data_IF_805009275850
#
_entry.id   IF_805009275850
#
_cell.length_a   1.000
_cell.length_b   1.000
_cell.length_c   1.000
_cell.angle_alpha   90.00
_cell.angle_beta   90.00
_cell.angle_gamma   90.00
#
_symmetry.space_group_name_H-M   'P 1'
#
loop_
_entity.id
_entity.type
_entity.pdbx_description
1 polymer ?
#
# COMPACT_ATOMS: atom_id res chain seq x y z
N UNK A 1 -7.79 -20.42 31.37
CA UNK A 1 -7.96 -18.54 31.71
C UNK A 1 -6.62 -18.03 31.19
N UNK A 2 -6.37 -17.76 29.63
CA UNK A 2 -5.30 -17.28 28.99
C UNK A 2 -5.41 -15.84 29.46
N UNK A 3 -4.76 -14.91 30.30
CA UNK A 3 -4.54 -13.43 30.68
C UNK A 3 -3.53 -12.98 29.44
N UNK A 4 -4.09 -12.36 28.74
CA UNK A 4 -3.41 -11.69 27.79
C UNK A 4 -2.45 -10.14 28.16
N UNK A 5 -2.52 -9.95 29.19
CA UNK A 5 -1.67 -9.58 30.00
C UNK A 5 -0.22 -9.85 31.06
N UNK A 6 -0.43 -11.19 30.60
CA UNK A 6 0.69 -11.76 30.87
C UNK A 6 1.80 -12.19 29.95
N UNK A 7 1.03 -12.18 28.60
CA UNK A 7 2.37 -12.12 27.33
C UNK A 7 3.51 -11.37 27.36
N UNK A 8 4.57 -11.72 26.97
CA UNK A 8 5.35 -10.76 26.90
C UNK A 8 5.46 -9.90 26.03
N UNK A 9 5.96 -8.65 26.63
CA UNK A 9 5.70 -7.27 25.43
C UNK A 9 6.83 -7.87 24.82
N UNK A 10 6.36 -8.09 23.31
CA UNK A 10 7.03 -8.35 21.58
C UNK A 10 7.77 -6.94 21.27
N UNK A 11 9.21 -6.99 21.61
CA UNK A 11 9.90 -5.42 21.25
C UNK A 11 9.40 -5.12 19.54
N UNK A 12 8.83 -4.28 19.54
CA UNK A 12 8.15 -3.51 17.83
C UNK A 12 8.43 -1.92 17.70
N UNK A 13 9.17 -1.84 16.52
CA UNK A 13 9.20 -0.28 15.88
C UNK A 13 8.03 -0.03 15.24
N UNK A 14 7.82 1.30 15.81
CA UNK A 14 5.82 1.69 15.14
C UNK A 14 6.65 3.02 14.08
N UNK A 15 6.44 3.08 12.70
CA UNK A 15 6.52 4.31 12.00
C UNK A 15 5.38 4.69 11.75
N UNK A 16 4.91 5.91 12.39
CA UNK A 16 3.54 6.91 11.80
C UNK A 16 3.62 7.12 10.42
N UNK A 17 2.38 6.93 9.93
CA UNK A 17 2.30 7.90 8.16
C UNK A 17 1.25 8.48 8.17
N UNK A 18 1.44 9.07 7.32
CA UNK A 18 0.20 9.95 6.68
C UNK A 18 0.32 10.52 5.40
N UNK A 19 -0.51 10.13 5.16
CA UNK A 19 -0.47 10.20 3.64
C UNK A 19 -1.84 11.66 3.35
N UNK A 20 -1.54 12.57 2.76
CA UNK A 20 -1.92 14.03 2.52
C UNK A 20 -2.21 13.92 0.70
N UNK A 21 -3.44 13.72 0.63
CA UNK A 21 -3.95 13.75 -0.73
C UNK A 21 -4.01 15.17 -1.45
N UNK A 22 -3.13 15.35 -2.91
CA UNK A 22 -3.56 16.62 -3.67
C UNK A 22 -4.28 16.31 -4.66
N UNK A 23 -5.22 14.90 -4.89
CA UNK A 23 -5.96 15.23 -5.92
C UNK A 23 -7.00 13.95 -5.41
N UNK A 24 -8.51 14.30 -6.02
CA UNK A 24 -9.50 13.26 -5.67
C UNK A 24 -9.38 11.37 -5.94
N UNK A 25 -9.28 10.91 -4.38
CA UNK A 25 -8.47 9.85 -4.10
C UNK A 25 -10.01 8.50 -4.80
N UNK A 26 -10.25 8.01 -5.13
CA UNK A 26 -10.68 6.63 -5.59
C UNK A 26 -10.36 5.43 -5.09
N UNK A 27 -10.64 4.66 -4.00
CA UNK A 27 -10.24 3.31 -3.77
C UNK A 27 -11.78 2.69 -3.57
N UNK A 28 -11.85 1.87 -4.48
CA UNK A 28 -13.16 1.19 -4.35
C UNK A 28 -12.93 -0.48 -4.33
N UNK A 29 -13.71 -1.03 -3.40
CA UNK A 29 -13.76 -2.27 -3.38
C UNK A 29 -14.35 -3.00 -4.08
N UNK A 30 -14.04 -3.84 -5.19
CA UNK A 30 -15.11 -4.34 -6.22
C UNK A 30 -16.07 -5.47 -5.76
N UNK A 31 -17.11 -5.01 -6.58
CA UNK A 31 -18.43 -5.86 -6.05
C UNK A 31 -19.59 -5.58 -4.84
N UNK A 32 -19.45 -4.38 -4.55
CA UNK A 32 -20.18 -3.21 -3.69
C UNK A 32 -21.38 -3.39 -4.34
N UNK A 33 -22.53 -4.40 -4.20
CA UNK A 33 -23.66 -4.05 -4.89
C UNK A 33 -25.07 -3.06 -3.42
N UNK A 34 -25.20 -2.04 -4.49
CA UNK A 34 -25.58 -0.75 -3.59
C UNK A 34 -25.56 0.22 -4.04
N UNK A 35 -24.35 1.31 -4.58
CA UNK A 35 -24.20 2.80 -4.58
C UNK A 35 -24.54 3.04 -5.98
N UNK A 36 -25.02 3.68 -6.42
CA UNK A 36 -25.11 4.72 -7.64
C UNK A 36 -23.94 4.22 -8.95
N UNK A 37 -22.58 4.45 -7.83
CA UNK A 37 -21.29 4.66 -8.42
C UNK A 37 -20.95 2.70 -8.81
N UNK A 38 -20.19 2.49 -9.82
CA UNK A 38 -19.69 1.10 -10.18
C UNK A 38 -18.77 0.65 -8.79
N UNK A 39 -17.98 1.95 -8.79
CA UNK A 39 -16.63 1.67 -8.11
C UNK A 39 -16.82 2.85 -6.52
N UNK A 40 -17.74 2.19 -5.72
CA UNK A 40 -17.90 3.17 -4.41
C UNK A 40 -16.63 2.91 -3.52
N UNK A 41 -16.35 4.10 -2.92
CA UNK A 41 -15.23 4.77 -2.13
C UNK A 41 -15.63 4.12 -0.72
N UNK A 42 -14.45 2.93 -0.08
CA UNK A 42 -14.31 2.13 0.86
C UNK A 42 -14.60 3.03 2.27
N UNK A 43 -15.06 2.58 3.23
CA UNK A 43 -15.61 3.25 4.00
C UNK A 43 -15.80 2.43 5.79
N UNK A 44 -15.07 2.78 7.17
CA UNK A 44 -15.10 2.21 8.16
C UNK A 44 -16.27 2.09 8.24
N UNK A 45 -16.92 0.87 9.28
CA UNK A 45 -18.17 1.00 9.85
C UNK A 45 -18.59 2.34 10.52
N UNK A 46 -18.02 3.21 10.65
CA UNK A 46 -18.28 4.50 11.52
C UNK A 46 -18.17 5.66 10.17
N UNK A 47 -18.56 4.97 9.24
CA UNK A 47 -18.47 5.72 7.65
C UNK A 47 -17.37 6.62 7.77
N UNK A 48 -16.42 6.47 8.14
CA UNK A 48 -15.32 7.21 7.74
C UNK A 48 -14.50 6.77 6.44
N UNK A 49 -13.40 7.86 5.69
CA UNK A 49 -13.17 7.11 4.44
C UNK A 49 -11.69 6.55 5.03
N UNK A 50 -11.07 5.05 4.30
CA UNK A 50 -9.88 5.05 4.80
C UNK A 50 -9.24 4.38 3.58
N UNK A 51 -7.71 4.48 3.49
CA UNK A 51 -6.89 3.35 2.55
C UNK A 51 -6.79 2.06 3.24
N UNK A 52 -7.32 1.07 2.94
CA UNK A 52 -7.22 -0.48 3.47
C UNK A 52 -5.73 -0.30 3.46
N UNK A 53 -5.16 -1.32 4.41
CA UNK A 53 -3.87 -1.79 4.81
C UNK A 53 -3.59 -2.57 4.25
N UNK A 54 -4.37 -3.72 3.10
CA UNK A 54 -3.75 -4.59 2.22
C UNK A 54 -3.60 -3.91 1.08
N UNK A 55 -4.10 -2.80 0.42
CA UNK A 55 -4.07 -1.68 -0.71
C UNK A 55 -2.46 -1.57 -0.47
N UNK A 56 -2.66 -0.76 0.56
CA UNK A 56 -1.08 -0.20 1.25
C UNK A 56 -0.03 -1.16 1.29
N UNK A 57 -0.15 -2.02 1.70
CA UNK A 57 0.88 -3.20 2.27
C UNK A 57 1.18 -3.76 0.36
N UNK A 58 0.09 -4.21 -0.23
CA UNK A 58 0.21 -4.36 -1.76
C UNK A 58 1.12 -3.33 -2.53
N UNK A 59 0.78 -2.39 -2.20
CA UNK A 59 1.65 -1.39 -2.99
C UNK A 59 3.12 -0.89 -2.65
N UNK A 60 3.25 -0.88 -1.44
CA UNK A 60 4.36 -1.03 -0.67
C UNK A 60 5.27 -2.38 -0.71
N UNK A 61 4.76 -3.50 -0.91
CA UNK A 61 5.43 -4.95 -1.68
C UNK A 61 5.94 -4.55 -3.27
N UNK A 62 5.15 -3.85 -3.67
CA UNK A 62 5.46 -3.89 -5.35
C UNK A 62 6.44 -3.20 -5.20
N UNK A 63 6.66 -2.30 -4.92
CA UNK A 63 8.13 -1.04 -5.11
C UNK A 63 8.99 -1.69 -4.06
N UNK A 64 8.58 -2.10 -3.21
CA UNK A 64 10.53 -2.88 -2.36
C UNK A 64 10.43 -3.97 -3.44
N UNK A 65 10.03 -4.30 -3.98
CA UNK A 65 10.26 -5.54 -5.17
C UNK A 65 10.59 -5.07 -6.57
N UNK A 66 10.22 -3.79 -6.97
CA UNK A 66 11.01 -3.30 -8.13
C UNK A 66 12.23 -2.49 -7.48
N UNK A 67 12.38 -1.75 -6.63
CA UNK A 67 13.62 -1.69 -6.11
C UNK A 67 15.28 -2.44 -5.76
N UNK A 68 14.75 -3.96 -5.24
CA UNK A 68 15.34 -4.90 -5.30
C UNK A 68 15.78 -5.41 -6.33
N UNK A 69 14.63 -5.16 -7.35
CA UNK A 69 15.48 -5.66 -8.97
C UNK A 69 16.19 -5.14 -9.79
N UNK A 70 15.91 -3.22 -9.12
CA UNK A 70 16.89 -2.11 -9.78
C UNK A 70 18.29 -2.20 -8.93
N UNK A 71 18.07 -2.64 -7.92
CA UNK A 71 19.95 -2.86 -7.22
C UNK A 71 20.00 -4.33 -7.42
N UNK A 72 19.80 -4.87 -8.32
CA UNK A 72 19.86 -6.58 -8.54
C UNK A 72 20.11 -7.46 -7.36
N UNK A 73 19.54 -6.99 -6.70
CA UNK A 73 19.43 -8.32 -5.37
C UNK A 73 18.32 -9.59 -6.12
N UNK A 74 18.87 -10.73 -5.42
CA UNK A 74 18.43 -12.28 -5.79
C UNK A 74 16.96 -11.69 -5.02
N UNK A 75 15.80 -11.93 -5.31
CA UNK A 75 14.67 -12.45 -4.94
C UNK A 75 13.70 -13.19 -5.75
N UNK A 76 12.58 -13.78 -5.21
CA UNK A 76 11.62 -14.49 -5.97
C UNK A 76 10.99 -13.87 -6.55
N UNK A 77 9.66 -14.40 -7.98
CA UNK A 77 8.37 -13.82 -8.20
C UNK A 77 6.94 -14.23 -8.29
N UNK A 78 6.71 -13.55 -7.15
CA UNK A 78 5.28 -12.99 -6.42
C UNK A 78 4.05 -13.05 -7.99
N UNK A 79 3.33 -13.19 -7.79
CA UNK A 79 2.63 -13.94 -6.78
C UNK A 79 2.39 -15.29 -6.41
N UNK A 80 2.80 -15.60 -7.85
CA UNK A 80 2.73 -17.59 -7.99
C UNK A 80 3.65 -18.51 -6.77
N UNK A 81 3.15 -18.51 -6.12
CA UNK A 81 3.33 -19.67 -5.05
C UNK A 81 4.30 -20.34 -5.40
N UNK A 82 4.46 -21.04 -6.74
CA UNK A 82 5.33 -22.07 -7.13
C UNK A 82 6.49 -21.42 -7.80
N UNK A 83 6.92 -20.01 -7.66
CA UNK A 83 7.98 -19.08 -7.87
C UNK A 83 8.46 -18.56 -7.15
N UNK A 84 7.68 -18.78 -5.49
CA UNK A 84 8.12 -17.33 -4.65
C UNK A 84 8.85 -18.73 -3.63
N UNK A 85 9.53 -18.22 -2.99
CA UNK A 85 10.41 -18.99 -1.66
C UNK A 85 9.54 -19.85 -0.96
N UNK A 86 10.52 -20.89 -0.61
CA UNK A 86 11.75 -21.60 -1.14
C UNK A 86 11.52 -22.55 -2.22
N UNK A 87 10.32 -22.80 -2.72
CA UNK A 87 10.08 -23.17 -4.00
C UNK A 87 10.66 -22.83 -5.79
N UNK A 88 11.20 -21.42 -5.35
CA UNK A 88 11.97 -20.89 -6.26
C UNK A 88 13.60 -21.94 -6.26
N UNK A 89 14.00 -22.34 -5.53
CA UNK A 89 15.43 -23.28 -5.31
C UNK A 89 16.21 -22.67 -4.04
N UNK A 90 15.81 -21.48 -3.67
CA UNK A 90 16.67 -21.52 -2.59
C UNK A 90 16.67 -21.84 -1.40
N UNK A 91 17.61 -21.51 -0.98
CA UNK A 91 18.13 -22.44 0.49
C UNK A 91 17.00 -21.73 1.70
N UNK A 92 16.80 -20.45 1.43
CA UNK A 92 16.64 -19.46 2.12
C UNK A 92 15.25 -18.50 1.24
N UNK A 93 14.78 -17.98 2.19
CA UNK A 93 13.35 -16.81 1.77
C UNK A 93 14.78 -15.42 1.51
N UNK A 94 14.15 -14.67 0.41
CA UNK A 94 14.55 -13.48 0.12
C UNK A 94 14.14 -12.00 1.20
N UNK A 95 14.45 -11.11 1.40
CA UNK A 95 14.22 -10.01 2.03
C UNK A 95 12.85 -9.99 1.94
N UNK A 96 12.60 -9.80 0.68
CA UNK A 96 10.75 -9.24 0.51
C UNK A 96 9.95 -9.94 0.89
N UNK A 97 10.37 -11.93 0.91
CA UNK A 97 9.65 -12.71 1.56
C UNK A 97 9.45 -12.61 2.98
N UNK A 98 10.51 -12.21 3.54
CA UNK A 98 10.83 -12.25 4.93
C UNK A 98 9.58 -11.07 5.81
N UNK A 99 10.08 -9.67 4.99
CA UNK A 99 8.88 -8.86 5.05
C UNK A 99 7.78 -9.20 5.10
N UNK A 100 7.42 -9.27 4.20
CA UNK A 100 5.87 -9.27 3.63
C UNK A 100 5.08 -10.55 3.52
N UNK A 101 5.97 -12.06 3.96
CA UNK A 101 5.43 -12.78 4.44
C UNK A 101 5.14 -13.54 2.56
N UNK A 102 5.36 -15.09 2.52
CA UNK A 102 4.29 -16.05 1.68
C UNK A 102 3.71 -17.13 2.52
N UNK A 103 3.52 -18.34 1.22
CA UNK A 103 2.51 -19.22 1.60
C UNK A 103 3.25 -20.19 3.32
N UNK A 104 4.96 -19.97 2.92
CA UNK A 104 5.77 -20.54 4.23
C UNK A 104 5.95 -19.93 5.19
N UNK A 105 5.97 -18.46 5.21
CA UNK A 105 6.47 -17.68 6.38
C UNK A 105 5.89 -16.71 6.34
N UNK A 106 5.22 -16.20 7.87
CA UNK A 106 4.82 -15.26 8.30
C UNK A 106 5.49 -13.43 8.17
N UNK A 107 4.63 -12.68 7.71
CA UNK A 107 4.75 -11.36 7.50
C UNK A 107 5.67 -11.01 8.76
N UNK A 108 6.84 -9.88 8.86
CA UNK A 108 7.53 -8.97 9.93
C UNK A 108 7.01 -7.60 9.83
N UNK A 109 6.22 -7.31 9.37
CA UNK A 109 5.29 -6.39 9.04
C UNK A 109 3.95 -6.31 8.87
N UNK A 110 3.19 -5.04 10.02
CA UNK A 110 2.00 -5.14 9.75
C UNK A 110 1.36 -3.24 9.52
N UNK A 111 0.27 -3.90 8.42
CA UNK A 111 0.02 -2.18 8.38
C UNK A 111 -1.38 -1.56 8.91
N UNK A 112 -1.69 -0.68 9.20
CA UNK A 112 -3.23 -0.43 9.90
C UNK A 112 -3.43 -0.16 8.40
N UNK A 113 -4.63 -0.07 8.48
CA UNK A 113 -5.42 0.96 7.68
C UNK A 113 -5.38 2.62 7.77
N UNK A 114 -4.87 3.06 6.60
CA UNK A 114 -5.29 4.71 6.71
C UNK A 114 -6.39 5.12 7.04
N UNK A 115 -6.58 6.54 8.24
CA UNK A 115 -7.52 6.16 8.46
C UNK A 115 -8.05 8.08 7.82
N UNK A 116 -8.77 8.65 7.33
CA UNK A 116 -9.14 10.56 7.19
C UNK A 116 -10.16 10.43 8.47
N UNK A 117 -9.86 11.18 9.44
CA UNK A 117 -10.72 11.73 10.57
C UNK A 117 -11.31 12.62 10.15
N UNK A 118 -11.58 13.47 9.29
CA UNK A 118 -12.15 14.39 8.73
C UNK A 118 -13.59 13.97 8.50
N UNK A 119 -14.70 14.51 8.90
CA UNK A 119 -15.93 14.01 8.39
C UNK A 119 -16.35 14.43 7.25
N UNK A 120 -16.50 13.84 6.22
CA UNK A 120 -16.70 13.77 4.35
C UNK A 120 -18.23 13.49 4.22
N UNK A 121 -18.92 13.45 4.93
CA UNK A 121 -20.90 12.88 4.81
C UNK A 121 -21.60 13.53 3.89
N UNK A 122 -20.98 14.79 3.31
CA UNK A 122 -21.56 15.46 2.24
C UNK A 122 -20.84 15.84 1.17
N UNK A 123 -19.64 15.38 0.75
CA UNK A 123 -18.61 15.90 0.10
C UNK A 123 -18.47 14.83 -1.60
N UNK A 124 -18.80 14.09 -1.26
CA UNK A 124 -18.08 13.07 -2.30
C UNK A 124 -18.82 13.26 -3.49
N UNK A 125 -18.04 13.16 -4.54
CA UNK A 125 -18.30 13.60 -5.80
C UNK A 125 -18.41 11.73 -6.56
N UNK A 126 -19.51 11.56 -7.61
CA UNK A 126 -19.63 10.96 -8.22
C UNK A 126 -19.26 11.30 -9.88
N UNK A 127 -18.17 10.42 -10.62
CA UNK A 127 -17.14 10.69 -11.93
C UNK A 127 -17.81 10.02 -12.80
N UNK A 128 -18.47 10.23 -13.71
CA UNK A 128 -18.95 9.30 -15.18
C UNK A 128 -17.25 9.22 -15.33
N UNK A 129 -17.29 8.22 -16.38
CA UNK A 129 -16.47 7.58 -17.45
C UNK A 129 -16.66 6.80 -18.26
N UNK A 130 -16.27 6.92 -19.65
CA UNK A 130 -16.76 6.54 -20.95
C UNK A 130 -15.45 5.52 -21.44
N UNK A 131 -15.67 4.34 -21.84
CA UNK A 131 -14.99 3.49 -22.63
C UNK A 131 -14.83 3.89 -24.31
N UNK A 132 -13.56 5.01 -25.18
CA UNK A 132 -13.83 4.87 -26.21
C UNK A 132 -13.05 4.10 -26.86
N UNK A 133 -13.63 3.57 -27.83
CA UNK A 133 -12.95 2.84 -28.76
C UNK A 133 -12.01 3.94 -29.69
N UNK A 134 -10.84 3.29 -29.32
CA UNK A 134 -9.67 3.67 -30.61
C UNK A 134 -9.45 4.15 -31.99
N UNK A 135 -10.32 2.57 -32.57
CA UNK A 135 -10.28 2.57 -33.99
C UNK A 135 -11.42 3.38 -34.68
N UNK A 136 -13.03 3.51 -33.66
CA UNK A 136 -14.33 4.13 -34.26
C UNK A 136 -14.35 5.90 -33.97
N UNK A 137 -13.16 6.07 -32.96
CA UNK A 137 -13.13 7.23 -32.40
C UNK A 137 -14.30 7.97 -31.79
N UNK A 138 -15.53 7.39 -31.10
CA UNK A 138 -16.78 7.19 -30.37
C UNK A 138 -16.73 6.51 -29.45
N UNK A 139 -17.75 7.11 -28.37
CA UNK A 139 -17.88 6.10 -27.14
C UNK A 139 -18.18 4.66 -27.60
N UNK A 140 -17.74 3.48 -26.85
CA UNK A 140 -18.17 2.01 -26.95
C UNK A 140 -19.60 2.12 -25.56
N UNK A 141 -21.09 1.46 -26.60
CA UNK A 141 -22.16 1.47 -26.45
C UNK A 141 -22.02 0.79 -24.77
N UNK A 142 -22.32 0.74 -23.63
CA UNK A 142 -22.93 0.11 -22.74
C UNK A 142 -21.42 -0.37 -21.93
N UNK A 143 -20.88 1.14 -22.52
CA UNK A 143 -19.39 0.72 -21.34
C UNK A 143 -19.49 2.34 -20.74
N UNK A 144 -20.47 3.06 -19.92
CA UNK A 144 -20.65 3.92 -19.15
C UNK A 144 -20.14 3.13 -17.95
N UNK A 145 -19.12 3.91 -17.38
CA UNK A 145 -19.08 3.74 -15.52
C UNK A 145 -18.60 4.96 -15.01
N UNK A 146 -19.28 4.94 -12.98
CA UNK A 146 -19.39 5.41 -12.33
C UNK A 146 -18.16 5.43 -11.32
N UNK A 147 -16.94 6.31 -10.83
CA UNK A 147 -16.52 6.10 -9.51
C UNK A 147 -16.34 7.42 -9.05
N UNK A 148 -16.95 6.57 -7.73
CA UNK A 148 -17.08 7.14 -6.44
C UNK A 148 -15.56 8.06 -6.55
N UNK A 149 -15.42 9.31 -5.74
CA UNK A 149 -13.86 9.79 -5.78
C UNK A 149 -14.27 10.81 -4.23
N UNK A 150 -13.13 10.94 -3.66
CA UNK A 150 -13.53 11.77 -2.51
C UNK A 150 -13.30 13.48 -3.22
N UNK A 151 -13.50 14.50 -2.34
CA UNK A 151 -13.79 15.62 -2.42
C UNK A 151 -12.25 15.62 -3.24
N UNK A 152 -12.34 16.66 -4.15
CA UNK A 152 -10.88 17.24 -5.06
C UNK A 152 -10.46 18.59 -3.77
N UNK A 153 -9.24 18.92 -3.70
CA UNK A 153 -8.20 20.18 -2.93
C UNK A 153 -8.91 20.00 -1.61
N UNK A 154 -8.78 18.97 -0.82
CA UNK A 154 -9.35 18.90 0.22
C UNK A 154 -8.33 18.76 1.38
N UNK A 155 -6.77 18.81 0.97
CA UNK A 155 -5.66 17.84 1.59
C UNK A 155 -5.89 17.32 2.70
N UNK A 156 -6.69 16.17 2.17
CA UNK A 156 -7.44 15.06 2.96
C UNK A 156 -5.97 14.28 3.78
N UNK A 157 -5.91 14.11 4.88
CA UNK A 157 -5.11 13.34 5.70
C UNK A 157 -5.48 11.94 6.37
N UNK A 158 -4.83 11.19 5.62
CA UNK A 158 -5.32 9.36 6.17
C UNK A 158 -4.06 8.73 6.84
N UNK A 159 -4.69 8.69 8.12
CA UNK A 159 -3.22 8.46 9.04
C UNK A 159 -3.53 7.32 9.28
N UNK A 160 -1.96 6.48 9.54
CA UNK A 160 -2.01 5.05 10.57
C UNK A 160 -0.59 5.09 11.18
N UNK A 161 -0.49 3.34 10.88
CA UNK A 161 0.91 3.11 11.39
C UNK A 161 1.53 2.23 10.84
N UNK A 162 2.62 1.55 10.48
CA UNK A 162 3.61 0.43 10.05
C UNK A 162 4.11 0.02 11.04
N UNK A 163 4.22 -1.16 11.86
CA UNK A 163 4.45 -1.50 12.75
C UNK A 163 5.50 -2.94 12.19
N UNK A 164 7.31 -2.54 12.41
CA UNK A 164 7.80 -3.58 12.46
C UNK A 164 8.39 -4.96 13.80
N UNK A 165 7.85 -5.90 13.29
CA UNK A 165 8.10 -6.79 14.54
C UNK A 165 9.48 -7.11 15.00
N UNK A 166 9.19 -7.57 16.23
CA UNK A 166 11.16 -8.36 16.15
C UNK A 166 11.66 -8.92 15.34
N UNK A 167 12.94 -8.91 15.22
CA UNK A 167 13.94 -9.41 14.17
C UNK A 167 13.69 -8.75 12.49
N UNK A 168 12.91 -7.56 12.65
CA UNK A 168 12.76 -7.20 11.21
C UNK A 168 14.62 -6.65 11.49
N UNK A 169 14.74 -7.05 10.06
CA UNK A 169 16.46 -6.00 9.62
C UNK A 169 16.40 -5.04 9.50
N UNK A 170 16.96 -3.96 9.73
CA UNK A 170 17.12 -2.24 9.14
C UNK A 170 17.50 -2.46 8.14
N UNK A 171 17.97 -3.43 6.94
CA UNK A 171 18.11 -3.14 5.65
C UNK A 171 16.22 -3.21 4.97
N UNK A 172 15.85 -4.19 5.89
CA UNK A 172 14.08 -3.90 5.50
C UNK A 172 13.26 -2.93 5.67
N UNK A 173 13.81 -1.89 7.24
CA UNK A 173 13.08 -0.80 7.68
C UNK A 173 13.34 0.11 6.41
N UNK A 174 14.62 0.14 6.17
CA UNK A 174 14.93 1.46 5.38
C UNK A 174 14.52 0.59 3.87
N UNK A 175 14.21 -0.17 3.33
CA UNK A 175 13.43 -0.69 1.87
C UNK A 175 12.13 -0.30 2.09
N UNK A 176 11.34 -0.43 3.49
CA UNK A 176 10.18 -0.53 3.69
C UNK A 176 9.92 1.17 3.32
N UNK A 177 10.49 1.79 4.03
CA UNK A 177 10.81 3.66 4.23
C UNK A 177 10.91 4.10 2.94
N UNK A 178 12.03 3.42 1.84
CA UNK A 178 12.22 3.78 0.62
C UNK A 178 11.11 3.59 -0.20
N UNK A 179 10.62 2.59 -0.50
CA UNK A 179 8.96 2.00 -1.37
C UNK A 179 8.08 2.86 -0.70
N UNK A 180 8.06 3.44 0.36
CA UNK A 180 7.07 4.14 0.87
C UNK A 180 7.13 5.08 0.46
N UNK A 181 8.20 5.73 0.31
CA UNK A 181 8.55 7.60 -0.04
C UNK A 181 8.44 7.74 -1.72
N UNK A 182 8.66 6.23 -2.73
CA UNK A 182 8.55 6.24 -3.86
C UNK A 182 7.13 6.46 -4.17
N UNK A 183 6.16 6.16 -3.45
CA UNK A 183 4.72 5.79 -3.55
C UNK A 183 3.80 7.38 -4.02
N UNK A 184 3.47 7.50 -5.57
CA UNK A 184 3.11 9.25 -5.44
C UNK A 184 1.91 9.28 -5.50
N UNK A 185 1.17 7.86 -6.12
CA UNK A 185 -0.05 7.85 -6.09
C UNK A 185 -0.93 6.29 -5.24
N UNK A 186 -2.02 6.54 -4.76
CA UNK A 186 -3.17 5.05 -4.30
C UNK A 186 -3.91 5.69 -4.76
N UNK A 187 -4.83 4.34 -4.57
CA UNK A 187 -5.91 3.66 -4.97
C UNK A 187 -6.27 3.38 -6.97
N UNK A 188 -7.48 3.37 -7.37
CA UNK A 188 -7.49 3.26 -9.15
C UNK A 188 -7.05 4.21 -9.47
N UNK A 189 -7.56 4.48 -11.17
CA UNK A 189 -7.13 5.56 -12.13
C UNK A 189 -6.41 6.62 -11.67
N UNK A 190 -5.50 5.84 -11.41
CA UNK A 190 -3.85 6.63 -11.37
C UNK A 190 -3.60 7.07 -12.31
N UNK A 191 -3.42 6.78 -13.61
CA UNK A 191 -3.01 7.42 -14.52
C UNK A 191 -3.64 8.44 -15.27
N UNK A 192 -5.09 8.35 -14.85
CA UNK A 192 -5.84 9.49 -15.25
C UNK A 192 -6.48 10.35 -14.16
N UNK A 193 -5.56 10.98 -13.01
CA UNK A 193 -4.66 12.00 -12.64
C UNK A 193 -5.53 11.86 -10.88
N UNK A 194 -5.98 10.47 -10.80
CA UNK A 194 -6.52 10.31 -9.08
C UNK A 194 -5.44 9.37 -7.96
N UNK A 195 -5.92 9.88 -7.10
CA UNK A 195 -5.44 9.52 -5.69
C UNK A 195 -3.48 9.87 -5.32
N UNK A 196 -3.14 11.27 -6.27
CA UNK A 196 -1.71 11.47 -6.23
C UNK A 196 -1.91 11.68 -4.52
N UNK A 197 -0.73 11.96 -4.10
CA UNK A 197 -0.12 11.88 -1.93
C UNK A 197 1.10 12.50 -2.13
N UNK A 198 0.87 12.90 -0.83
CA UNK A 198 2.44 12.90 0.11
C UNK A 198 2.68 12.21 0.92
N UNK A 199 3.55 11.65 1.64
CA UNK A 199 3.98 11.49 2.57
C UNK A 199 4.52 11.97 3.34
N UNK A 200 3.74 12.43 5.01
CA UNK A 200 4.65 12.49 6.18
C UNK A 200 5.03 11.32 6.93
N UNK A 201 6.37 11.29 7.27
CA UNK A 201 6.49 9.73 8.12
C UNK A 201 7.17 10.16 9.64
N UNK A 202 6.91 9.55 10.39
CA UNK A 202 7.72 9.57 11.70
C UNK A 202 8.99 9.37 11.19
N UNK A 203 9.75 9.25 12.55
CA UNK A 203 11.33 8.88 12.51
C UNK A 203 11.29 7.42 12.67
N UNK A 204 12.42 7.23 12.09
CA UNK A 204 13.13 5.50 12.46
C UNK A 204 14.61 5.86 12.76
N UNK A 205 14.37 5.25 13.75
CA UNK A 205 16.27 5.14 13.71
C UNK A 205 16.83 4.38 13.40
N UNK A 206 17.47 4.84 12.21
CA UNK A 206 18.48 4.38 11.11
C UNK A 206 19.82 4.80 11.46
N UNK A 207 20.61 3.65 11.24
CA UNK A 207 22.26 4.00 11.24
C UNK A 207 22.86 4.26 9.83
N UNK A 208 23.68 5.21 9.72
CA UNK A 208 24.14 5.69 8.25
C UNK A 208 24.81 4.43 7.86
N UNK A 209 25.46 3.04 7.95
CA UNK A 209 26.13 1.87 7.78
C UNK A 209 24.86 0.52 7.16
N UNK A 210 23.25 1.59 7.33
CA UNK A 210 22.44 0.34 6.97
C UNK A 210 21.90 1.13 5.64
N UNK A 211 22.25 2.25 5.16
CA UNK A 211 22.06 2.99 4.20
C UNK A 211 22.85 2.52 2.88
N UNK A 212 24.25 2.34 3.42
CA UNK A 212 25.38 1.83 3.28
C UNK A 212 25.36 0.47 2.16
N UNK A 213 24.65 -0.71 3.28
CA UNK A 213 24.40 -1.89 3.10
C UNK A 213 23.23 -2.55 2.10
N UNK A 214 22.30 -1.22 1.72
CA UNK A 214 21.13 -1.13 0.53
C UNK A 214 21.98 -0.97 -1.07
N UNK A 215 23.01 -0.26 -0.73
CA UNK A 215 23.34 -0.12 -2.17
C UNK A 215 24.24 -1.20 -2.58
N UNK A 216 24.02 -1.68 -3.46
CA UNK A 216 24.85 -2.92 -4.54
C UNK A 216 26.23 -2.76 -4.49
N UNK A 217 27.23 -3.18 -3.89
CA UNK A 217 28.61 -2.77 -4.15
C UNK A 217 29.16 -3.84 -5.17
N UNK A 218 28.95 -3.78 -6.45
CA UNK A 218 30.17 -4.48 -7.09
C UNK A 218 31.18 -4.93 -6.60
N UNK A 219 31.74 -6.22 -6.36
CA UNK A 219 32.83 -6.93 -5.85
C UNK A 219 33.23 -7.16 -7.24
#
# INVERSE_FOLDING_TARGET
MISLQQLPAIPVDILSVTATLETALCVGSGGSSGSLADQPIVRTAAGKLYIPASQLKGRVRHECEKLARGLEWSICHPPDPNLMCPQNGGDSHCLICQLFGNPTVSSKIIFDDLVCETDLQLLETIRPGVTINRRRGVSEDQKLYFLETSPMNTELEFKGEITFLSDCSEAGKILVLSALKQIAALGGSKSTGLGWLRWKTGELAITDEAWEKLIFREN
#
